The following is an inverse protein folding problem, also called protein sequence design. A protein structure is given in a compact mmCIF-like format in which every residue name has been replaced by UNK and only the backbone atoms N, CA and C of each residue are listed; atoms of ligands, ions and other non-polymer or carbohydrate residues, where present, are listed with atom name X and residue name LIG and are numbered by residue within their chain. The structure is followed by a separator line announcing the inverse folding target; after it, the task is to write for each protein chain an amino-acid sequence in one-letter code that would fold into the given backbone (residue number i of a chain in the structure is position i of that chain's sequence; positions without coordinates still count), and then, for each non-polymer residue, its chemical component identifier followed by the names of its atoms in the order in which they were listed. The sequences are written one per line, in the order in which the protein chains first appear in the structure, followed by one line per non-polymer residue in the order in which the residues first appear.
data_IF_835751930407
#
_entry.id   IF_835751930407
#
_cell.length_a   1.000
_cell.length_b   1.000
_cell.length_c   1.000
_cell.angle_alpha   90.00
_cell.angle_beta   90.00
_cell.angle_gamma   90.00
#
_symmetry.space_group_name_H-M   'P 1'
#
loop_
_entity.id
_entity.type
_entity.pdbx_description
1 polymer ?
#
# COMPACT_ATOMS: atom_id res chain seq x y z
N UNK A 1 28.26 -8.38 40.87
CA UNK A 1 28.88 -9.26 39.74
C UNK A 1 29.33 -11.05 41.01
N UNK A 2 28.86 -12.00 41.01
CA UNK A 2 29.24 -12.86 41.45
C UNK A 2 29.96 -14.35 40.66
N UNK A 3 30.78 -14.58 40.97
CA UNK A 3 31.52 -15.91 40.76
C UNK A 3 30.67 -17.04 40.94
N UNK A 4 30.66 -17.50 40.05
CA UNK A 4 30.16 -19.20 40.73
C UNK A 4 28.79 -20.04 40.49
N UNK A 5 27.26 -19.34 40.19
CA UNK A 5 25.92 -20.00 39.68
C UNK A 5 25.34 -18.97 38.92
N UNK A 6 25.62 -19.11 37.31
CA UNK A 6 24.47 -19.40 36.20
C UNK A 6 25.17 -19.38 35.37
N UNK A 7 25.35 -19.92 34.38
CA UNK A 7 25.71 -20.57 32.93
C UNK A 7 24.80 -19.22 32.18
N UNK A 8 25.10 -18.29 31.88
CA UNK A 8 24.11 -17.56 30.73
C UNK A 8 23.96 -17.67 29.94
N UNK A 9 22.74 -18.88 29.78
CA UNK A 9 22.45 -19.65 28.50
C UNK A 9 22.04 -18.50 27.94
N UNK A 10 22.19 -17.77 26.92
CA UNK A 10 22.37 -17.25 25.68
C UNK A 10 21.36 -18.00 24.81
N UNK A 11 20.49 -18.25 24.82
CA UNK A 11 19.34 -18.39 24.07
C UNK A 11 19.32 -17.80 22.78
N UNK A 12 20.06 -18.17 21.51
CA UNK A 12 19.75 -16.94 20.60
C UNK A 12 18.27 -17.65 19.94
N UNK A 13 17.75 -15.99 20.14
CA UNK A 13 15.91 -16.05 19.46
C UNK A 13 15.95 -15.70 18.08
N UNK A 14 17.27 -15.89 17.48
CA UNK A 14 17.48 -15.15 15.68
C UNK A 14 16.84 -16.03 15.27
N UNK A 15 15.81 -15.72 14.47
CA UNK A 15 15.16 -16.41 13.45
C UNK A 15 16.41 -16.14 12.43
N UNK A 16 16.92 -17.11 11.71
CA UNK A 16 18.02 -17.42 10.19
C UNK A 16 16.73 -17.25 9.48
N UNK A 17 17.34 -16.03 8.75
CA UNK A 17 16.22 -15.41 6.91
C UNK A 17 17.72 -16.21 6.06
N UNK A 18 16.97 -17.36 5.11
CA UNK A 18 18.06 -17.72 4.38
C UNK A 18 17.62 -17.63 2.92
N UNK A 19 18.20 -16.78 2.15
CA UNK A 19 17.50 -16.12 0.95
C UNK A 19 18.37 -16.85 -0.16
N UNK A 20 17.79 -18.22 -1.03
CA UNK A 20 18.60 -19.26 -1.86
C UNK A 20 17.45 -19.61 -2.72
N UNK A 21 18.32 -20.24 -3.86
CA UNK A 21 17.59 -20.85 -5.07
C UNK A 21 17.56 -22.19 -5.05
N UNK A 22 17.46 -22.94 -3.68
CA UNK A 22 17.46 -24.06 -3.69
C UNK A 22 17.32 -24.61 -1.74
N UNK A 23 16.95 -25.30 -1.27
CA UNK A 23 16.94 -25.77 0.21
C UNK A 23 18.47 -26.13 0.61
N UNK A 24 18.78 -24.99 1.78
CA UNK A 24 19.99 -25.16 2.00
C UNK A 24 20.27 -26.89 2.69
N UNK A 25 21.53 -27.93 2.10
CA UNK A 25 21.87 -28.70 2.69
C UNK A 25 21.78 -29.32 4.15
N UNK A 26 21.15 -30.06 5.03
CA UNK A 26 21.03 -30.45 6.43
C UNK A 26 21.21 -31.57 6.84
N UNK A 27 21.83 -31.80 7.67
CA UNK A 27 22.61 -32.89 8.46
C UNK A 27 21.09 -33.58 8.90
N UNK A 28 20.40 -32.89 9.96
CA UNK A 28 19.36 -33.32 10.43
C UNK A 28 17.93 -32.99 9.69
N UNK A 29 17.30 -34.36 9.92
CA UNK A 29 16.31 -34.87 8.98
C UNK A 29 15.21 -34.89 9.36
N UNK A 30 14.77 -34.92 11.16
CA UNK A 30 13.98 -34.66 11.80
C UNK A 30 12.42 -33.71 11.55
N UNK A 31 11.72 -34.66 11.91
CA UNK A 31 10.14 -33.47 11.53
C UNK A 31 10.23 -32.74 12.54
N UNK A 32 10.19 -32.49 13.38
CA UNK A 32 10.97 -31.78 14.75
C UNK A 32 11.88 -30.71 13.98
N UNK A 33 12.91 -30.30 13.09
CA UNK A 33 13.53 -29.64 12.35
C UNK A 33 12.91 -29.43 11.31
N UNK A 34 11.78 -29.50 10.59
CA UNK A 34 11.33 -29.15 9.19
C UNK A 34 9.91 -28.23 9.71
N UNK A 35 9.39 -28.82 10.72
CA UNK A 35 8.26 -27.60 11.19
C UNK A 35 8.73 -26.42 12.06
N UNK A 36 10.03 -26.50 11.94
CA UNK A 36 10.39 -24.59 12.19
C UNK A 36 11.00 -23.93 10.78
N UNK A 37 10.65 -24.83 10.22
CA UNK A 37 10.91 -23.67 8.89
C UNK A 37 9.70 -23.44 8.28
N UNK A 38 9.69 -21.72 7.81
CA UNK A 38 8.80 -21.13 7.19
C UNK A 38 9.88 -21.11 5.58
N UNK A 39 8.89 -21.62 4.84
CA UNK A 39 9.64 -21.23 3.15
C UNK A 39 9.20 -20.59 2.73
N UNK A 40 9.38 -19.47 2.21
CA UNK A 40 8.23 -18.55 1.20
C UNK A 40 9.09 -18.20 0.11
N UNK A 41 8.02 -18.58 -0.99
CA UNK A 41 8.81 -18.53 -2.62
C UNK A 41 8.87 -16.42 -2.52
N UNK A 42 9.83 -16.84 -2.99
CA UNK A 42 10.34 -15.07 -3.98
C UNK A 42 10.21 -15.66 -5.44
N UNK A 43 8.97 -15.36 -5.86
CA UNK A 43 9.09 -15.83 -8.00
C UNK A 43 9.62 -14.79 -8.67
N UNK A 44 10.12 -13.55 -8.01
CA UNK A 44 11.31 -12.46 -8.92
C UNK A 44 12.38 -12.93 -9.15
N UNK A 45 12.17 -13.73 -10.64
CA UNK A 45 13.90 -13.85 -11.61
C UNK A 45 14.21 -12.68 -11.49
N UNK A 46 16.02 -12.52 -11.43
CA UNK A 46 16.49 -11.13 -12.32
C UNK A 46 17.21 -11.83 -13.23
N UNK A 47 17.14 -11.40 -14.57
CA UNK A 47 17.58 -11.71 -15.86
C UNK A 47 19.31 -11.14 -15.91
N UNK A 48 20.28 -11.58 -14.87
CA UNK A 48 21.87 -11.06 -15.05
C UNK A 48 22.18 -12.31 -15.21
N UNK A 49 23.42 -11.42 -15.71
CA UNK A 49 24.79 -12.59 -16.06
C UNK A 49 25.21 -13.03 -14.34
N UNK A 50 25.87 -14.63 -14.36
CA UNK A 50 25.74 -14.92 -13.12
C UNK A 50 27.05 -14.25 -11.99
N UNK A 51 28.10 -14.34 -12.79
CA UNK A 51 29.13 -13.12 -12.15
C UNK A 51 28.45 -11.76 -11.65
N UNK A 52 27.80 -10.98 -12.22
CA UNK A 52 27.08 -9.84 -12.21
C UNK A 52 26.43 -10.23 -11.16
N UNK A 53 25.25 -11.48 -10.99
CA UNK A 53 24.53 -11.43 -9.24
C UNK A 53 25.68 -11.97 -8.46
N UNK A 54 26.31 -12.37 -8.44
CA UNK A 54 27.40 -12.92 -7.06
C UNK A 54 27.90 -11.08 -6.65
N UNK A 55 28.26 -10.56 -7.87
CA UNK A 55 29.15 -9.42 -7.14
C UNK A 55 27.97 -8.26 -6.53
N UNK A 56 26.57 -8.45 -6.91
CA UNK A 56 25.60 -7.28 -6.83
C UNK A 56 25.24 -8.04 -5.12
N UNK A 57 24.86 -9.39 -5.02
CA UNK A 57 24.66 -9.67 -3.96
C UNK A 57 25.55 -9.73 -2.69
N UNK A 58 27.00 -9.83 -2.97
CA UNK A 58 28.21 -9.39 -2.17
C UNK A 58 27.72 -7.67 -1.77
N UNK A 59 27.98 -6.72 -2.93
CA UNK A 59 27.60 -5.71 -2.33
C UNK A 59 26.06 -5.14 -1.64
N UNK A 60 25.22 -5.75 -2.00
CA UNK A 60 23.74 -5.92 -1.41
C UNK A 60 24.18 -6.23 0.15
N UNK A 61 24.66 -7.45 0.71
CA UNK A 61 24.69 -7.14 1.67
C UNK A 61 25.93 -6.65 2.88
N UNK A 62 27.09 -6.04 1.94
CA UNK A 62 27.55 -4.71 2.63
C UNK A 62 26.59 -4.15 2.84
N UNK A 63 25.82 -2.79 1.99
CA UNK A 63 25.11 -2.19 1.86
C UNK A 63 24.20 -1.92 3.74
N UNK A 64 23.90 -3.67 3.22
CA UNK A 64 22.83 -4.13 4.42
C UNK A 64 23.42 -3.87 5.62
N UNK A 65 24.30 -4.54 6.17
CA UNK A 65 25.18 -4.38 6.84
C UNK A 65 25.18 -3.16 7.64
N UNK A 66 25.80 -1.75 6.63
CA UNK A 66 26.32 -0.26 6.65
C UNK A 66 24.68 0.44 7.07
N UNK A 67 23.71 -0.22 6.49
CA UNK A 67 22.55 0.41 6.74
C UNK A 67 21.79 0.11 7.68
N UNK A 68 21.23 1.72 8.60
CA UNK A 68 20.61 1.92 9.36
C UNK A 68 19.65 2.96 9.37
N UNK A 69 18.34 2.95 10.34
CA UNK A 69 17.50 4.05 10.42
C UNK A 69 17.22 4.37 11.36
N UNK A 70 16.42 5.92 11.54
CA UNK A 70 16.00 5.91 12.77
C UNK A 70 14.76 6.18 12.98
N UNK A 71 14.68 6.60 14.09
CA UNK A 71 12.94 6.31 14.48
C UNK A 71 12.26 6.83 16.09
N UNK A 72 11.60 7.24 15.72
CA UNK A 72 10.96 8.68 17.01
C UNK A 72 9.97 7.24 17.75
N UNK A 73 10.24 7.08 19.11
CA UNK A 73 8.95 6.51 19.60
C UNK A 73 8.80 7.37 21.18
N UNK A 74 7.32 7.41 21.58
CA UNK A 74 6.99 7.89 23.24
C UNK A 74 7.38 7.83 24.32
N UNK A 75 8.43 7.70 25.16
CA UNK A 75 8.91 7.15 26.61
C UNK A 75 7.61 7.00 27.08
N UNK A 76 7.01 5.99 27.73
CA UNK A 76 5.91 5.15 28.45
C UNK A 76 5.81 5.96 29.82
N UNK A 77 6.91 6.21 30.23
CA UNK A 77 7.11 6.53 31.73
C UNK A 77 7.38 8.31 32.22
N UNK A 78 7.51 8.80 31.08
CA UNK A 78 7.93 10.27 30.81
C UNK A 78 7.13 11.22 29.84
N UNK A 79 6.25 10.45 29.04
CA UNK A 79 5.01 10.86 27.99
C UNK A 79 5.94 11.77 26.49
N UNK A 80 7.25 11.86 26.93
CA UNK A 80 7.89 12.40 25.96
C UNK A 80 8.78 11.59 24.82
N UNK A 81 8.88 12.13 23.82
CA UNK A 81 9.18 11.44 22.19
C UNK A 81 10.83 11.43 22.59
N UNK A 82 11.30 10.03 22.87
CA UNK A 82 13.02 9.98 22.44
C UNK A 82 13.05 9.51 20.85
N UNK A 83 13.97 10.04 20.56
CA UNK A 83 15.35 9.80 19.07
C UNK A 83 15.88 8.72 19.05
N UNK A 84 15.88 7.39 18.21
CA UNK A 84 16.58 6.46 18.12
C UNK A 84 17.28 5.97 17.11
N UNK A 85 18.17 5.42 17.21
CA UNK A 85 18.86 4.78 15.94
C UNK A 85 19.19 3.76 15.49
N UNK A 86 19.38 2.59 15.21
CA UNK A 86 19.34 1.65 15.22
C UNK A 86 19.74 0.85 13.17
N UNK A 87 20.52 -0.26 13.23
CA UNK A 87 20.81 -0.94 12.00
C UNK A 87 19.43 -1.86 11.89
N UNK A 88 19.86 -2.52 10.35
CA UNK A 88 18.97 -3.19 10.09
C UNK A 88 19.06 -4.69 10.41
N UNK A 89 20.57 -5.19 10.38
CA UNK A 89 20.86 -6.28 10.62
C UNK A 89 22.15 -6.43 11.97
N UNK A 90 22.33 -7.29 12.70
CA UNK A 90 23.04 -7.54 14.15
C UNK A 90 23.94 -8.59 13.22
N UNK A 91 23.82 -9.12 12.56
CA UNK A 91 24.74 -10.46 11.66
C UNK A 91 23.92 -10.19 10.47
N UNK A 92 24.93 -10.51 8.92
CA UNK A 92 24.75 -10.65 7.71
C UNK A 92 26.07 -11.32 7.40
N UNK A 93 25.64 -12.46 6.24
CA UNK A 93 26.28 -12.96 5.52
C UNK A 93 26.16 -13.81 4.58
N UNK A 94 27.42 -13.42 3.55
CA UNK A 94 27.70 -14.51 2.12
C UNK A 94 27.64 -15.32 1.52
N UNK A 95 27.49 -16.87 1.77
CA UNK A 95 27.75 -18.18 1.91
C UNK A 95 28.33 -18.39 0.04
N UNK A 96 29.86 -18.05 -0.20
CA UNK A 96 29.67 -18.31 -1.48
C UNK A 96 29.77 -19.61 -2.06
N UNK A 97 30.15 -21.16 -1.57
CA UNK A 97 29.83 -22.42 -1.86
C UNK A 97 28.24 -22.74 -2.48
N UNK A 98 27.36 -21.96 -1.59
CA UNK A 98 26.33 -22.23 -1.49
C UNK A 98 24.89 -21.07 -2.18
N UNK A 99 25.75 -19.86 -2.47
CA UNK A 99 24.87 -18.76 -3.12
C UNK A 99 23.71 -18.50 -2.02
N UNK A 100 24.16 -18.47 -0.84
CA UNK A 100 23.17 -18.24 0.35
C UNK A 100 23.34 -16.77 1.10
N UNK A 101 22.33 -16.16 1.05
CA UNK A 101 22.85 -15.12 2.50
C UNK A 101 22.11 -15.69 3.62
N UNK A 102 23.05 -15.48 4.68
CA UNK A 102 22.41 -15.47 5.57
C UNK A 102 22.40 -14.51 6.93
N UNK A 103 21.42 -14.36 7.37
CA UNK A 103 21.12 -12.83 8.40
C UNK A 103 20.31 -12.91 10.12
N UNK A 104 20.65 -11.83 10.41
CA UNK A 104 20.07 -11.63 12.03
C UNK A 104 19.50 -10.17 12.16
N UNK A 105 18.19 -9.88 12.40
CA UNK A 105 17.80 -8.81 12.26
C UNK A 105 18.06 -8.26 13.48
N UNK A 106 18.28 -6.94 13.62
CA UNK A 106 18.40 -6.23 14.65
C UNK A 106 17.33 -6.23 15.76
N UNK A 107 17.41 -6.42 17.06
CA UNK A 107 16.53 -6.67 17.79
C UNK A 107 15.30 -5.45 17.84
N UNK A 108 15.94 -4.09 17.72
CA UNK A 108 14.88 -2.89 17.01
C UNK A 108 14.02 -2.95 16.31
N UNK A 109 14.40 -4.47 15.34
CA UNK A 109 13.76 -4.54 14.07
C UNK A 109 12.79 -5.19 14.35
N UNK A 110 12.72 -6.78 15.14
CA UNK A 110 11.72 -6.99 15.73
C UNK A 110 10.36 -6.77 16.20
N UNK A 111 9.98 -5.65 16.92
CA UNK A 111 8.47 -4.97 16.83
C UNK A 111 8.00 -4.41 15.73
N UNK A 112 9.34 -3.57 14.99
CA UNK A 112 8.69 -2.79 13.66
C UNK A 112 8.19 -4.22 12.68
N UNK A 113 9.09 -5.08 12.58
CA UNK A 113 7.97 -6.25 11.34
C UNK A 113 6.68 -7.22 12.56
N UNK A 114 6.94 -7.44 13.80
CA UNK A 114 5.59 -7.89 14.14
C UNK A 114 4.79 -6.95 13.80
N UNK A 115 5.02 -5.42 14.17
CA UNK A 115 3.67 -4.67 13.98
C UNK A 115 3.43 -4.29 12.86
N UNK A 116 4.35 -4.88 11.31
CA UNK A 116 3.70 -4.72 10.16
C UNK A 116 3.01 -6.09 10.09
N UNK A 117 3.00 -7.40 10.77
CA UNK A 117 2.50 -8.77 10.60
C UNK A 117 1.50 -8.49 11.08
N UNK A 118 0.83 -7.88 11.88
CA UNK A 118 -0.14 -7.62 12.70
C UNK A 118 -1.25 -6.63 12.13
N UNK A 119 -0.64 -5.77 11.70
CA UNK A 119 -2.16 -4.95 10.27
C UNK A 119 -1.73 -5.53 9.24
N UNK A 120 -0.84 -6.53 8.71
CA UNK A 120 -0.65 -7.28 7.45
C UNK A 120 -0.40 -8.51 7.06
N UNK A 121 -1.98 -9.11 7.15
CA UNK A 121 -2.04 -10.80 7.48
C UNK A 121 -0.96 -11.61 6.49
N UNK A 122 -0.51 -12.64 6.39
CA UNK A 122 0.26 -13.60 6.03
C UNK A 122 -0.25 -13.28 3.88
N UNK A 123 -1.18 -13.48 4.10
CA UNK A 123 -1.69 -13.05 2.90
C UNK A 123 -1.44 -11.92 1.72
N UNK A 124 -0.81 -10.73 2.28
CA UNK A 124 -1.35 -9.63 1.90
C UNK A 124 0.80 -9.83 1.69
N UNK A 125 1.08 -10.53 2.19
CA UNK A 125 3.15 -10.83 1.63
C UNK A 125 3.41 -11.94 0.79
N UNK A 126 2.04 -12.82 0.66
CA UNK A 126 2.04 -14.03 -0.45
C UNK A 126 1.28 -13.38 -1.86
N UNK A 127 0.94 -12.27 -1.80
CA UNK A 127 0.90 -12.07 -3.15
C UNK A 127 1.12 -11.48 -4.35
N UNK A 128 1.55 -12.40 -5.09
CA UNK A 128 1.95 -12.51 -6.51
C UNK A 128 -0.03 -11.81 -7.00
N UNK A 129 0.04 -10.44 -7.21
CA UNK A 129 -1.34 -10.17 -7.16
C UNK A 129 -2.07 -10.62 -8.80
N UNK A 130 -3.57 -10.28 -8.99
CA UNK A 130 -3.72 -10.67 -10.59
C UNK A 130 -4.19 -9.40 -11.11
N UNK A 131 -3.33 -7.99 -9.99
CA UNK A 131 -3.93 -6.57 -10.20
C UNK A 131 -2.39 -6.28 -10.17
N UNK A 132 -2.26 -5.14 -10.96
CA UNK A 132 -0.81 -4.13 -11.07
C UNK A 132 -1.60 -2.61 -11.36
N UNK A 133 -1.22 -1.62 -10.23
CA UNK A 133 -1.59 -0.22 -10.36
C UNK A 133 0.09 0.52 -11.32
N UNK A 134 -0.33 1.03 -12.12
CA UNK A 134 0.53 1.81 -13.02
C UNK A 134 0.21 3.72 -13.28
N UNK A 135 1.04 3.91 -13.67
CA UNK A 135 0.88 5.53 -13.85
C UNK A 135 -0.14 5.92 -14.86
N UNK A 136 -0.92 6.68 -15.07
CA UNK A 136 -1.24 7.06 -15.95
C UNK A 136 -1.01 8.97 -16.96
N UNK A 137 -0.41 8.44 -18.25
CA UNK A 137 0.06 9.75 -18.43
C UNK A 137 -1.10 10.63 -19.44
N UNK A 138 -2.14 9.74 -19.94
CA UNK A 138 -3.11 9.99 -20.56
C UNK A 138 -4.79 9.13 -20.11
N UNK A 139 -5.63 9.83 -20.42
CA UNK A 139 -6.40 8.57 -20.42
C UNK A 139 -7.15 8.82 -22.20
N UNK A 140 -7.71 6.86 -22.28
CA UNK A 140 -7.65 6.67 -23.44
C UNK A 140 -9.62 6.75 -23.61
N UNK A 141 -10.29 6.04 -24.52
CA UNK A 141 -11.30 5.86 -24.86
C UNK A 141 -11.90 4.77 -24.32
N UNK A 142 -11.12 3.83 -23.57
CA UNK A 142 -10.92 2.63 -22.70
C UNK A 142 -11.56 3.03 -21.34
N UNK A 143 -11.34 4.40 -21.06
CA UNK A 143 -11.80 4.72 -19.71
C UNK A 143 -13.36 5.27 -19.85
N UNK A 144 -13.51 5.73 -21.06
CA UNK A 144 -15.24 5.97 -21.19
C UNK A 144 -15.87 4.61 -20.96
N UNK A 145 -15.60 3.24 -21.47
CA UNK A 145 -16.63 2.47 -21.07
C UNK A 145 -16.09 1.65 -19.71
N UNK A 146 -15.77 1.79 -18.74
CA UNK A 146 -15.40 1.55 -17.66
C UNK A 146 -16.16 2.54 -16.64
N UNK A 147 -16.22 4.19 -17.21
CA UNK A 147 -17.19 5.03 -16.33
C UNK A 147 -18.86 4.81 -16.52
N UNK A 148 -18.86 4.23 -18.22
CA UNK A 148 -20.30 3.76 -18.80
C UNK A 148 -20.56 2.39 -18.10
N UNK A 149 -20.25 1.49 -17.39
CA UNK A 149 -20.32 0.29 -16.89
C UNK A 149 -20.75 0.64 -15.55
N UNK A 150 -19.93 1.73 -14.49
CA UNK A 150 -20.00 1.83 -13.15
C UNK A 150 -21.17 2.96 -13.21
N UNK A 151 -21.54 3.11 -14.51
CA UNK A 151 -22.84 4.44 -14.08
C UNK A 151 -23.87 3.40 -13.85
N UNK A 152 -24.21 2.06 -13.91
CA UNK A 152 -25.33 1.39 -13.62
C UNK A 152 -25.49 1.04 -12.23
N UNK A 153 -24.02 1.65 -11.49
CA UNK A 153 -24.29 1.32 -9.75
C UNK A 153 -24.80 2.65 -9.24
N UNK A 154 -25.16 3.65 -9.57
CA UNK A 154 -26.03 5.10 -9.96
C UNK A 154 -26.52 5.53 -10.21
N UNK A 155 -27.98 6.55 -10.02
CA UNK A 155 -28.73 6.82 -10.81
C UNK A 155 -27.92 8.02 -11.56
N UNK A 156 -27.16 8.68 -10.38
CA UNK A 156 -26.33 9.75 -11.06
C UNK A 156 -24.94 9.84 -10.76
N UNK A 157 -24.47 10.15 -11.58
CA UNK A 157 -22.97 10.56 -11.85
C UNK A 157 -22.61 11.45 -12.82
N UNK A 158 -21.66 12.13 -12.80
CA UNK A 158 -20.87 13.34 -13.32
C UNK A 158 -20.04 12.62 -14.23
N UNK A 159 -20.23 12.76 -15.95
CA UNK A 159 -19.49 12.28 -17.07
C UNK A 159 -18.05 12.02 -16.76
N UNK A 160 -17.64 10.62 -16.71
CA UNK A 160 -16.30 10.63 -16.73
C UNK A 160 -15.66 10.42 -17.36
N UNK A 161 -15.74 10.22 -19.36
CA UNK A 161 -14.98 10.45 -20.16
C UNK A 161 -13.76 10.63 -20.47
N UNK A 162 -12.69 10.13 -21.30
CA UNK A 162 -11.37 10.33 -21.32
C UNK A 162 -10.90 11.88 -21.65
N UNK A 163 -12.16 12.58 -22.45
CA UNK A 163 -11.75 13.88 -22.49
C UNK A 163 -12.04 14.70 -21.08
N UNK A 164 -12.70 14.57 -20.58
CA UNK A 164 -13.06 15.23 -19.27
C UNK A 164 -11.77 14.43 -18.43
N UNK A 165 -11.38 13.41 -18.23
CA UNK A 165 -10.45 13.24 -17.12
C UNK A 165 -8.88 13.31 -17.52
N UNK A 166 -8.35 13.66 -18.98
CA UNK A 166 -7.29 14.31 -19.46
C UNK A 166 -7.39 16.10 -18.66
N UNK A 167 -8.70 16.74 -19.14
CA UNK A 167 -8.83 17.95 -18.72
C UNK A 167 -8.97 18.26 -17.63
N UNK A 168 -9.49 17.62 -16.48
CA UNK A 168 -9.73 17.55 -15.12
C UNK A 168 -8.54 17.58 -14.15
N UNK A 169 -7.83 16.29 -14.56
CA UNK A 169 -6.66 16.08 -13.46
C UNK A 169 -5.48 15.83 -14.26
N UNK A 170 -5.25 16.11 -15.54
CA UNK A 170 -3.78 15.98 -16.47
C UNK A 170 -3.60 17.27 -16.79
N UNK A 171 -4.32 17.94 -17.31
CA UNK A 171 -4.12 19.43 -18.20
C UNK A 171 -4.74 20.77 -17.33
N UNK A 172 -5.24 20.46 -16.08
CA UNK A 172 -5.78 21.35 -15.18
C UNK A 172 -4.23 21.69 -14.84
N UNK A 173 -4.12 23.49 -15.74
CA UNK A 173 -2.53 24.23 -14.75
C UNK A 173 -3.04 24.64 -13.51
N UNK A 174 -1.85 24.55 -12.56
CA UNK A 174 -1.31 24.83 -11.16
C UNK A 174 -1.97 24.47 -10.00
N UNK A 175 -2.60 22.26 -10.64
CA UNK A 175 -2.81 21.72 -10.02
C UNK A 175 -2.04 20.70 -10.55
N UNK A 176 -1.48 19.55 -9.36
CA UNK A 176 -0.80 18.72 -9.44
C UNK A 176 -1.39 17.25 -8.94
N UNK A 177 -2.04 16.31 -9.70
CA UNK A 177 -3.19 15.16 -9.29
C UNK A 177 -2.06 13.77 -9.85
N UNK A 178 -2.31 12.58 -9.38
CA UNK A 178 -1.35 11.32 -9.65
C UNK A 178 -2.67 10.34 -10.01
N UNK A 179 -2.55 9.76 -11.19
CA UNK A 179 -3.47 9.15 -12.13
C UNK A 179 -3.31 8.14 -12.14
N UNK A 180 -3.83 6.87 -11.38
CA UNK A 180 -3.36 5.60 -11.34
C UNK A 180 -4.42 4.47 -11.91
N UNK A 181 -3.98 3.67 -12.91
CA UNK A 181 -4.79 2.82 -13.51
C UNK A 181 -4.77 1.39 -13.04
N UNK A 182 -5.45 0.76 -12.87
CA UNK A 182 -5.59 -0.50 -12.46
C UNK A 182 -6.13 -1.79 -13.51
N UNK A 183 -5.01 -2.23 -13.67
CA UNK A 183 -4.39 -3.53 -14.79
C UNK A 183 -5.01 -4.60 -13.88
N UNK A 184 -5.81 -5.79 -14.34
CA UNK A 184 -5.37 -7.48 -14.03
C UNK A 184 -4.12 -8.05 -14.77
N UNK A 185 -3.73 -9.03 -14.83
CA UNK A 185 -2.92 -10.07 -14.69
C UNK A 185 -2.61 -9.80 -16.58
N UNK A 186 -3.45 -9.98 -16.64
CA UNK A 186 -3.49 -9.70 -18.35
C UNK A 186 -3.81 -8.39 -19.03
N UNK A 187 -3.01 -7.88 -18.12
CA UNK A 187 -3.14 -6.13 -18.43
C UNK A 187 -4.33 -5.31 -19.05
N UNK A 188 -5.51 -6.13 -18.79
CA UNK A 188 -6.75 -5.14 -19.22
C UNK A 188 -7.20 -4.40 -17.84
N UNK A 189 -7.66 -3.07 -18.04
CA UNK A 189 -8.38 -2.39 -17.13
C UNK A 189 -9.24 -2.72 -16.95
N UNK A 190 -9.43 -2.16 -15.25
CA UNK A 190 -10.54 -2.67 -14.44
C UNK A 190 -11.22 -1.45 -13.85
N UNK A 191 -10.00 -0.34 -13.41
CA UNK A 191 -10.87 0.45 -12.63
C UNK A 191 -9.52 1.76 -12.85
N UNK A 192 -9.70 2.87 -11.71
CA UNK A 192 -8.66 3.86 -11.82
C UNK A 192 -8.91 4.72 -10.38
N UNK A 193 -7.91 5.05 -9.64
CA UNK A 193 -7.44 6.00 -9.17
C UNK A 193 -7.33 7.54 -9.61
N UNK A 194 -7.72 8.49 -8.17
CA UNK A 194 -6.63 9.65 -8.55
C UNK A 194 -6.15 10.12 -7.00
N UNK A 195 -4.98 10.71 -6.86
CA UNK A 195 -4.51 10.75 -5.92
C UNK A 195 -4.26 12.81 -6.11
N UNK A 196 -4.82 13.50 -4.97
CA UNK A 196 -4.02 14.99 -4.52
C UNK A 196 -3.28 15.08 -3.54
N UNK A 197 -2.14 15.61 -3.58
CA UNK A 197 -1.67 16.20 -2.30
C UNK A 197 -1.89 17.90 -2.10
N UNK A 198 -2.76 17.49 -0.66
CA UNK A 198 -2.75 19.17 -0.15
C UNK A 198 -1.94 19.23 0.45
N UNK A 199 -1.34 20.74 1.08
CA UNK A 199 -0.54 21.15 1.76
C UNK A 199 -0.98 22.51 2.22
N UNK A 200 -1.40 22.99 3.66
CA UNK A 200 -1.13 24.11 3.54
C UNK A 200 -0.08 24.42 5.14
N UNK A 201 0.09 25.55 5.99
CA UNK A 201 1.33 26.04 6.81
C UNK A 201 1.27 24.87 7.80
N UNK A 202 0.73 23.71 8.25
CA UNK A 202 0.15 22.99 9.17
C UNK A 202 0.28 21.81 8.93
N UNK A 203 -0.09 21.35 8.10
CA UNK A 203 -0.28 20.17 7.56
C UNK A 203 -0.05 19.84 6.06
N UNK A 204 -0.04 18.06 5.98
CA UNK A 204 0.16 17.57 4.45
C UNK A 204 -1.01 16.42 4.60
N UNK A 205 -2.10 16.85 3.61
CA UNK A 205 -2.94 15.68 3.54
C UNK A 205 -3.04 14.86 2.05
N UNK A 206 -3.13 13.60 1.65
CA UNK A 206 -3.01 12.84 1.04
C UNK A 206 -5.01 12.95 0.51
N UNK A 207 -5.16 13.24 -0.64
CA UNK A 207 -6.88 13.23 -1.03
C UNK A 207 -6.93 11.98 -2.05
N UNK A 208 -7.69 10.96 -1.74
CA UNK A 208 -8.48 10.07 -3.08
C UNK A 208 -9.45 10.87 -3.46
N UNK A 209 -8.95 11.46 -4.89
CA UNK A 209 -9.80 12.76 -4.89
C UNK A 209 -10.83 11.88 -5.80
N UNK A 210 -11.36 11.22 -6.76
CA UNK A 210 -11.84 10.49 -7.82
C UNK A 210 -11.70 8.99 -7.95
N UNK A 211 -12.26 8.43 -8.27
CA UNK A 211 -11.92 6.81 -8.40
C UNK A 211 -13.03 5.87 -9.13
N UNK A 212 -12.74 4.60 -9.87
CA UNK A 212 -13.89 4.09 -10.66
C UNK A 212 -13.52 2.80 -10.31
N UNK A 213 -14.06 1.94 -9.43
CA UNK A 213 -13.38 0.63 -8.87
C UNK A 213 -14.45 -0.31 -9.18
N UNK A 214 -13.60 -1.54 -9.60
CA UNK A 214 -14.58 -3.11 -9.58
C UNK A 214 -15.17 -3.53 -8.06
N UNK A 215 -16.25 -3.74 -8.27
CA UNK A 215 -16.98 -4.77 -7.16
C UNK A 215 -15.83 -5.92 -6.22
N UNK A 216 -14.31 -5.52 -6.24
CA UNK A 216 -13.68 -6.67 -5.97
C UNK A 216 -12.68 -6.23 -4.59
N UNK A 217 -12.74 -6.86 -3.20
CA UNK A 217 -11.97 -6.72 -2.27
C UNK A 217 -10.70 -6.49 -2.20
N UNK A 218 -9.80 -7.55 -3.47
CA UNK A 218 -8.64 -7.56 -3.56
C UNK A 218 -8.01 -6.18 -4.47
N UNK A 219 -8.59 -5.47 -5.18
CA UNK A 219 -8.37 -4.38 -6.18
C UNK A 219 -8.92 -3.36 -4.49
N UNK A 220 -9.76 -3.28 -3.95
CA UNK A 220 -9.92 -2.32 -2.62
C UNK A 220 -8.66 -2.55 -1.45
N UNK A 221 -7.97 -3.51 -1.61
CA UNK A 221 -6.66 -3.78 -0.90
C UNK A 221 -5.73 -3.47 -1.61
N UNK A 222 -5.81 -3.75 -2.49
CA UNK A 222 -4.33 -3.31 -3.74
C UNK A 222 -4.38 -1.68 -3.64
N UNK A 223 -5.25 -0.90 -3.71
CA UNK A 223 -5.09 0.75 -3.74
C UNK A 223 -5.05 1.18 -2.37
N UNK A 224 -5.26 0.44 -1.58
CA UNK A 224 -5.52 1.04 -0.08
C UNK A 224 -4.09 0.99 0.41
N UNK A 225 -3.09 -0.15 0.33
CA UNK A 225 -1.56 -0.46 0.31
C UNK A 225 -1.09 0.58 -0.12
N UNK A 226 -1.25 0.92 -1.80
CA UNK A 226 -0.47 1.41 -2.68
C UNK A 226 -0.87 3.27 -2.21
N UNK A 227 -1.80 3.69 -1.87
CA UNK A 227 -1.90 4.98 -1.47
C UNK A 227 -1.19 5.07 -0.24
N UNK A 228 -1.23 3.95 0.92
CA UNK A 228 -0.38 4.21 2.03
C UNK A 228 0.98 4.02 1.88
N UNK A 229 1.59 3.84 1.04
CA UNK A 229 3.03 3.55 0.56
C UNK A 229 3.13 4.86 0.08
N UNK A 230 2.35 5.54 -1.44
CA UNK A 230 2.63 6.82 -1.62
C UNK A 230 2.77 7.90 -0.36
N UNK A 231 1.47 7.53 0.65
CA UNK A 231 1.09 9.05 1.58
C UNK A 231 2.76 8.85 2.41
N UNK A 232 3.03 7.45 2.81
CA UNK A 232 4.23 7.25 3.54
C UNK A 232 5.93 7.80 2.69
N UNK A 233 5.91 7.39 1.66
CA UNK A 233 7.16 8.14 0.99
C UNK A 233 6.92 9.83 0.35
N UNK A 234 5.86 10.07 0.79
CA UNK A 234 6.00 11.99 0.60
C UNK A 234 5.83 12.22 2.18
N UNK A 235 5.83 11.32 3.15
CA UNK A 235 5.76 12.23 4.41
C UNK A 235 4.49 12.53 4.93
N UNK A 236 3.46 12.16 4.60
CA UNK A 236 1.97 12.20 5.12
C UNK A 236 1.16 11.25 5.70
N UNK A 237 0.80 12.13 6.95
CA UNK A 237 0.23 10.80 7.81
C UNK A 237 -1.17 10.64 7.83
N UNK A 238 -2.13 11.55 7.09
CA UNK A 238 -3.40 11.77 6.79
C UNK A 238 -3.72 11.44 5.44
N UNK A 239 -4.86 10.14 5.47
CA UNK A 239 -5.32 9.92 3.91
C UNK A 239 -7.02 10.56 4.22
N UNK A 240 -7.82 11.09 2.91
CA UNK A 240 -9.00 10.99 3.31
C UNK A 240 -9.50 10.97 1.51
N UNK A 241 -11.04 11.10 1.93
CA UNK A 241 -12.10 10.91 0.43
C UNK A 241 -12.93 10.91 1.05
N UNK A 242 -14.16 11.08 -0.19
CA UNK A 242 -15.38 11.33 0.04
C UNK A 242 -15.74 9.98 -0.67
N UNK A 243 -17.01 9.34 -0.04
CA UNK A 243 -17.46 8.24 -0.50
C UNK A 243 -18.70 7.86 -0.47
N UNK A 244 -19.78 7.11 -1.09
CA UNK A 244 -20.77 7.11 -1.08
C UNK A 244 -21.01 6.39 -0.19
N UNK A 245 -21.89 5.66 1.22
CA UNK A 245 -22.20 4.71 1.95
C UNK A 245 -22.85 3.39 1.37
N UNK A 246 -23.14 3.42 0.24
CA UNK A 246 -23.71 2.01 -0.36
C UNK A 246 -22.33 1.32 -1.39
N UNK A 247 -21.77 2.02 -1.28
CA UNK A 247 -20.61 1.75 -2.34
C UNK A 247 -20.26 0.71 -1.22
N UNK A 248 -19.66 -1.13 -1.55
CA UNK A 248 -18.91 -1.94 -1.34
C UNK A 248 -17.68 -1.53 -0.75
N UNK A 249 -16.92 0.04 -1.51
CA UNK A 249 -15.89 0.14 -0.73
C UNK A 249 -15.69 1.13 0.37
N UNK A 250 -16.94 1.88 0.58
CA UNK A 250 -17.23 2.55 1.61
C UNK A 250 -17.18 1.49 2.72
N UNK A 251 -17.58 0.37 2.97
CA UNK A 251 -17.55 -0.85 4.18
C UNK A 251 -16.13 -1.34 4.38
N UNK A 252 -15.38 -1.62 2.97
CA UNK A 252 -14.20 -2.05 3.13
C UNK A 252 -13.33 -0.80 3.89
N UNK A 253 -13.72 0.14 3.34
CA UNK A 253 -12.99 1.30 4.20
C UNK A 253 -13.05 1.19 5.56
N UNK A 254 -14.03 1.30 6.19
CA UNK A 254 -14.20 1.08 8.08
C UNK A 254 -13.69 -0.18 8.43
N UNK A 255 -13.69 -1.24 7.60
CA UNK A 255 -12.88 -2.46 8.48
C UNK A 255 -11.57 -2.22 8.18
N UNK A 256 -10.92 -1.38 7.68
CA UNK A 256 -9.54 -1.00 7.38
C UNK A 256 -8.73 -0.44 8.21
N UNK A 257 -10.29 0.52 9.16
CA UNK A 257 -9.26 1.70 10.06
C UNK A 257 -9.77 3.14 9.57
N UNK A 258 -10.28 3.47 8.48
CA UNK A 258 -11.29 4.65 8.03
C UNK A 258 -12.19 5.07 8.80
N UNK A 259 -12.49 6.26 9.47
CA UNK A 259 -13.49 6.57 10.73
C UNK A 259 -14.18 7.63 9.45
N UNK A 260 -15.49 7.39 9.38
CA UNK A 260 -16.41 8.49 9.16
C UNK A 260 -16.32 9.77 9.32
N UNK A 261 -16.36 10.54 8.59
CA UNK A 261 -16.72 11.95 9.84
C UNK A 261 -18.07 12.32 9.00
N UNK A 262 -19.33 13.14 9.89
CA UNK A 262 -20.24 13.35 9.49
C UNK A 262 -20.41 14.83 9.06
N UNK A 263 -19.99 15.29 7.51
CA UNK A 263 -20.33 16.60 6.89
C UNK A 263 -21.74 16.62 6.23
N UNK A 264 -22.57 16.95 6.75
CA UNK A 264 -23.75 17.15 6.46
C UNK A 264 -23.55 18.33 4.69
N UNK A 265 -23.70 17.24 3.96
CA UNK A 265 -23.68 17.69 2.42
C UNK A 265 -24.85 17.85 1.59
N UNK A 266 -25.09 18.89 1.46
CA UNK A 266 -26.53 19.14 0.74
C UNK A 266 -26.84 19.30 -0.51
N UNK A 267 -26.93 18.60 -1.20
CA UNK A 267 -27.23 19.25 -2.87
C UNK A 267 -27.91 20.01 -3.04
N UNK A 268 -27.69 20.95 -3.61
CA UNK A 268 -28.26 21.82 -4.55
C UNK A 268 -29.13 21.77 -5.94
N UNK A 269 -30.05 20.74 -6.39
CA UNK A 269 -30.50 20.93 -7.79
C UNK A 269 -31.05 21.92 -8.22
N UNK A 270 -30.91 22.68 -9.44
CA UNK A 270 -31.27 23.66 -10.13
C UNK A 270 -32.22 22.99 -11.60
N UNK A 271 -32.96 23.12 -11.62
CA UNK A 271 -34.11 22.67 -13.02
C UNK A 271 -33.74 23.38 -14.25
N UNK A 272 -33.12 23.25 -15.39
CA UNK A 272 -33.26 24.53 -16.33
C UNK A 272 -34.63 24.10 -17.13
N UNK A 273 -35.38 22.91 -17.18
CA UNK A 273 -36.39 22.51 -18.08
C UNK A 273 -37.27 21.57 -17.31
N UNK A 274 -38.54 22.32 -17.45
CA UNK A 274 -39.56 21.27 -16.87
C UNK A 274 -40.08 20.00 -17.31
N UNK A 275 -39.39 19.52 -17.69
CA UNK A 275 -39.79 18.04 -18.26
C UNK A 275 -38.95 16.76 -17.34
N UNK A 276 -37.57 17.40 -16.56
CA UNK A 276 -37.27 16.19 -16.28
C UNK A 276 -38.01 16.04 -14.73
N UNK A 277 -37.75 15.06 -14.87
CA UNK A 277 -38.78 13.91 -13.30
C UNK A 277 -37.66 13.80 -11.85
N UNK A 278 -37.74 14.67 -11.38
CA UNK A 278 -36.98 14.59 -9.75
C UNK A 278 -37.16 14.09 -8.83
N UNK A 279 -38.36 12.67 -9.01
CA UNK A 279 -38.73 11.93 -8.41
C UNK A 279 -37.36 10.48 -8.43
N UNK A 280 -36.82 10.81 -9.24
CA UNK A 280 -35.93 9.53 -9.84
C UNK A 280 -34.33 10.24 -8.86
N UNK A 281 -34.20 11.06 -8.06
CA UNK A 281 -33.34 12.19 -7.53
C UNK A 281 -33.58 12.12 -6.01
N UNK A 282 -34.60 11.29 -5.51
CA UNK A 282 -35.24 11.55 -3.94
C UNK A 282 -33.74 11.34 -2.93
N UNK A 283 -32.65 10.60 -2.90
CA UNK A 283 -31.83 10.29 -1.94
C UNK A 283 -30.30 10.88 -2.28
N UNK A 284 -29.36 11.45 -1.37
CA UNK A 284 -28.25 11.68 -1.52
C UNK A 284 -27.08 10.09 -2.53
N UNK A 285 -28.10 9.12 -2.31
CA UNK A 285 -27.03 7.69 -2.37
C UNK A 285 -27.66 7.40 -3.49
N UNK A 286 -28.36 7.82 -4.10
CA UNK A 286 -28.71 7.82 -5.42
C UNK A 286 -27.35 8.40 -6.65
N UNK A 287 -26.39 8.90 -5.97
CA UNK A 287 -25.43 9.89 -6.61
C UNK A 287 -24.27 9.39 -6.00
N UNK A 288 -23.33 9.28 -7.36
CA UNK A 288 -21.89 9.27 -7.58
C UNK A 288 -21.19 9.86 -7.52
N UNK A 289 -20.97 10.75 -5.87
CA UNK A 289 -19.80 11.88 -5.52
C UNK A 289 -18.42 11.33 -5.31
N UNK A 290 -17.64 12.00 -5.50
CA UNK A 290 -16.07 12.03 -5.08
C UNK A 290 -15.64 13.45 -4.68
N UNK A 291 -14.61 13.54 -3.95
CA UNK A 291 -13.98 15.02 -3.85
C UNK A 291 -13.93 15.63 -5.33
N UNK A 292 -13.63 14.94 -6.24
CA UNK A 292 -13.41 15.15 -7.67
C UNK A 292 -14.44 16.17 -8.37
N UNK A 293 -15.42 15.79 -7.43
CA UNK A 293 -17.01 16.39 -8.15
C UNK A 293 -16.81 18.01 -7.76
N UNK A 294 -16.17 18.42 -6.63
CA UNK A 294 -15.95 19.69 -6.17
C UNK A 294 -14.78 20.26 -6.23
N UNK A 295 -15.32 22.05 -6.82
CA UNK A 295 -14.29 22.72 -7.32
C UNK A 295 -13.23 23.01 -6.53
N UNK A 296 -13.44 23.06 -5.32
CA UNK A 296 -12.78 23.22 -3.97
C UNK A 296 -11.56 22.61 -4.12
N UNK A 297 -11.25 21.51 -4.92
CA UNK A 297 -10.43 20.16 -5.24
C UNK A 297 -9.71 20.56 -6.27
#
# INVERSE_FOLDING_TARGET
EFKGKDIFDFRNYAKLIMATNSLPPTGDKTEGFYRRWKIIDFPKQFDVEKHTSYEAMKRAVEGLYEAGFAYSKLDERTGKVGHYKSRWVDKIGYIDDLGCVELVFASDVIPLITRLEARYTEYELKQGTDFSIKEINQFYEIYDKIALNHKNDAKIMLNRNSAYLNWRYLNKVGYKYYCFEIVDSTNILVGFFILKIYEDDQSKTLHIIDFILPKNKEVYQKILNYTVRFAMEQYINLITLIVNEKLDFFSFLKSNGFKSQERHFIPIVHKNNETVDIKKMDSIHDYYFTMGDNDIF
#
